data_IF_206814918056
#
_entry.id   IF_206814918056
#
_cell.length_a   1.000
_cell.length_b   1.000
_cell.length_c   1.000
_cell.angle_alpha   90.00
_cell.angle_beta   90.00
_cell.angle_gamma   90.00
#
_symmetry.space_group_name_H-M   'P 1'
#
loop_
_entity.id
_entity.type
_entity.pdbx_description
1 polymer ?
#
# COMPACT_ATOMS: atom_id res chain seq x y z
N UNK A 1 -38.88 -22.88 9.67
CA UNK A 1 -38.92 -21.53 9.29
C UNK A 1 -37.19 -20.78 10.26
N UNK A 2 -38.07 -20.75 11.61
CA UNK A 2 -36.82 -19.95 12.22
C UNK A 2 -35.64 -20.47 12.61
N UNK A 3 -34.97 -21.61 12.53
CA UNK A 3 -33.78 -22.37 12.61
C UNK A 3 -33.40 -21.94 11.30
N UNK A 4 -33.81 -21.76 10.24
CA UNK A 4 -33.66 -21.15 9.04
C UNK A 4 -32.73 -19.81 8.75
N UNK A 5 -33.63 -18.82 9.32
CA UNK A 5 -33.62 -17.40 9.64
C UNK A 5 -32.14 -17.07 10.88
N UNK A 6 -32.14 -18.40 12.07
CA UNK A 6 -30.64 -18.15 12.42
C UNK A 6 -29.73 -18.43 11.54
N UNK A 7 -29.70 -19.38 10.76
CA UNK A 7 -28.72 -19.92 10.34
C UNK A 7 -28.03 -18.72 8.51
N UNK A 8 -28.93 -18.03 8.25
CA UNK A 8 -28.98 -17.35 7.67
C UNK A 8 -28.09 -16.03 8.21
N UNK A 9 -28.90 -15.63 9.12
CA UNK A 9 -28.25 -14.70 9.91
C UNK A 9 -26.75 -14.83 10.39
N UNK A 10 -26.18 -16.04 10.56
CA UNK A 10 -24.79 -16.68 10.92
C UNK A 10 -24.10 -16.46 9.72
N UNK A 11 -24.66 -17.18 8.55
CA UNK A 11 -23.90 -16.80 7.58
C UNK A 11 -23.94 -15.18 6.89
N UNK A 12 -24.66 -14.53 6.74
CA UNK A 12 -24.43 -12.99 7.15
C UNK A 12 -23.27 -12.38 7.59
N UNK A 13 -23.43 -12.85 9.35
CA UNK A 13 -22.64 -11.97 10.00
C UNK A 13 -20.75 -12.67 9.76
N UNK A 14 -20.98 -13.64 9.22
CA UNK A 14 -19.64 -14.00 8.71
C UNK A 14 -19.14 -13.59 7.38
N UNK A 15 -20.10 -13.46 6.33
CA UNK A 15 -20.09 -12.67 4.91
C UNK A 15 -18.86 -11.53 5.63
N UNK A 16 -19.97 -10.55 6.13
CA UNK A 16 -19.67 -9.07 7.09
C UNK A 16 -18.11 -9.18 7.33
N UNK A 17 -17.95 -9.95 8.28
CA UNK A 17 -16.99 -10.13 9.35
C UNK A 17 -15.11 -10.66 7.93
N UNK A 18 -15.61 -11.57 6.87
CA UNK A 18 -14.77 -12.20 6.11
C UNK A 18 -14.66 -10.82 5.06
N UNK A 19 -14.94 -10.05 4.43
CA UNK A 19 -15.24 -9.25 3.69
C UNK A 19 -14.71 -8.31 4.54
N UNK A 20 -14.92 -7.48 5.70
CA UNK A 20 -14.34 -6.28 6.22
C UNK A 20 -12.61 -6.60 6.51
N UNK A 21 -12.12 -8.05 7.08
CA UNK A 21 -11.16 -8.65 7.38
C UNK A 21 -10.33 -8.52 6.21
N UNK A 22 -10.87 -9.28 4.71
CA UNK A 22 -10.10 -8.97 3.52
C UNK A 22 -9.82 -7.49 2.78
N UNK A 23 -10.85 -6.33 3.19
CA UNK A 23 -10.79 -5.12 2.57
C UNK A 23 -9.68 -4.31 3.84
N UNK A 24 -9.99 -4.97 5.13
CA UNK A 24 -9.34 -4.04 5.78
C UNK A 24 -7.52 -4.11 5.99
N UNK A 25 -7.26 -5.28 5.53
CA UNK A 25 -6.11 -5.89 5.48
C UNK A 25 -5.40 -5.40 4.48
N UNK A 26 -6.14 -5.57 3.44
CA UNK A 26 -5.68 -4.91 2.04
C UNK A 26 -5.15 -3.20 2.13
N UNK A 27 -6.32 -2.65 2.43
CA UNK A 27 -5.62 -1.01 3.01
C UNK A 27 -5.05 -0.69 3.61
N UNK A 28 -4.53 -1.33 5.05
CA UNK A 28 -3.75 -1.53 6.13
C UNK A 28 -2.22 -1.48 5.35
N UNK A 29 -2.05 -2.49 4.49
CA UNK A 29 -0.55 -2.86 3.62
C UNK A 29 -0.21 -1.29 3.17
N UNK A 30 -1.42 -1.55 2.10
CA UNK A 30 -1.00 0.02 1.09
C UNK A 30 -0.81 0.67 1.89
N UNK A 31 -1.67 1.71 2.69
CA UNK A 31 -1.40 2.85 3.67
C UNK A 31 -0.03 2.70 4.34
N UNK A 32 0.25 1.08 4.76
CA UNK A 32 1.75 1.14 5.33
C UNK A 32 3.31 1.66 4.65
N UNK A 33 3.15 1.08 3.26
CA UNK A 33 3.67 1.40 1.81
C UNK A 33 3.84 2.72 1.61
N UNK A 34 3.25 3.45 1.13
CA UNK A 34 2.27 5.02 0.89
C UNK A 34 3.03 6.08 2.08
N UNK A 35 2.98 5.58 3.52
CA UNK A 35 3.75 5.91 4.59
C UNK A 35 5.25 5.92 4.48
N UNK A 36 5.99 5.08 3.92
CA UNK A 36 7.21 4.87 3.84
C UNK A 36 7.63 5.67 2.60
N UNK A 37 6.88 5.57 1.63
CA UNK A 37 7.41 6.25 0.40
C UNK A 37 6.98 7.84 0.46
N UNK A 38 6.33 8.31 0.88
CA UNK A 38 6.00 9.55 1.75
C UNK A 38 7.60 10.03 2.15
N UNK A 39 8.08 9.33 3.22
CA UNK A 39 9.20 9.31 4.17
C UNK A 39 10.12 9.56 3.05
N UNK A 40 10.27 8.69 2.29
CA UNK A 40 11.50 8.44 1.09
C UNK A 40 12.12 9.86 0.76
N UNK A 41 10.41 9.82 0.14
CA UNK A 41 10.70 11.45 -0.82
C UNK A 41 11.22 12.93 -0.11
N UNK A 42 10.32 12.31 1.38
CA UNK A 42 10.94 13.24 2.06
C UNK A 42 11.93 13.57 2.82
N UNK A 43 12.72 12.67 2.76
CA UNK A 43 14.21 12.46 2.91
C UNK A 43 15.15 12.89 1.56
N UNK A 44 14.95 12.47 0.71
CA UNK A 44 15.22 13.20 -0.50
C UNK A 44 15.22 14.26 -1.27
N UNK A 45 13.83 15.02 -0.33
CA UNK A 45 13.55 16.46 -0.48
C UNK A 45 14.42 17.40 0.63
N UNK A 46 14.71 17.04 1.50
CA UNK A 46 15.45 17.80 2.23
C UNK A 46 16.98 17.31 1.84
N UNK A 47 17.48 16.39 1.32
CA UNK A 47 18.71 16.26 0.66
C UNK A 47 19.02 17.16 -0.42
N UNK A 48 18.10 17.49 -1.07
CA UNK A 48 18.33 18.62 -1.77
C UNK A 48 18.49 20.00 -1.53
N UNK A 49 17.72 20.00 -0.67
CA UNK A 49 18.27 21.64 -0.06
C UNK A 49 19.62 21.61 0.55
N UNK A 50 19.98 20.40 0.71
CA UNK A 50 21.61 20.75 1.80
C UNK A 50 22.60 20.73 0.50
N UNK A 51 22.08 20.30 -0.95
CA UNK A 51 22.73 20.21 -2.33
C UNK A 51 22.72 21.71 -2.26
N UNK A 52 21.33 22.02 -2.39
CA UNK A 52 21.50 23.36 -3.02
C UNK A 52 22.33 24.84 -2.08
N UNK A 53 22.46 24.01 -0.63
CA UNK A 53 22.67 24.99 0.38
C UNK A 53 24.75 24.93 0.16
N UNK A 54 24.90 23.57 0.30
CA UNK A 54 26.60 23.73 0.21
C UNK A 54 26.93 23.75 -1.04
N UNK A 55 26.44 24.04 -2.07
CA UNK A 55 26.39 24.46 -3.67
C UNK A 55 26.75 25.82 -3.28
N UNK A 56 25.91 26.82 -2.68
CA UNK A 56 26.06 27.94 -2.64
C UNK A 56 27.34 28.53 -1.63
N UNK A 57 27.62 27.66 -0.68
CA UNK A 57 28.59 27.87 0.25
C UNK A 57 29.61 27.79 -0.57
N UNK A 58 30.37 26.34 -1.43
CA UNK A 58 31.25 26.82 -2.44
C UNK A 58 31.32 27.81 -3.19
N UNK A 59 30.33 28.19 -3.66
CA UNK A 59 30.30 29.57 -4.51
C UNK A 59 30.97 30.91 -4.02
N UNK A 60 30.63 31.02 -2.44
CA UNK A 60 31.48 31.44 -1.41
C UNK A 60 32.68 31.69 -1.19
N UNK A 61 32.51 30.40 -1.02
CA UNK A 61 34.24 30.07 -1.11
C UNK A 61 35.22 30.44 -2.15
N UNK A 62 34.87 30.19 -3.41
CA UNK A 62 35.51 29.87 -4.49
C UNK A 62 35.19 31.95 -5.07
N UNK A 63 34.29 32.68 -5.00
CA UNK A 63 34.78 34.20 -4.94
C UNK A 63 36.15 34.75 -3.33
N UNK A 64 35.73 33.78 -2.62
CA UNK A 64 36.52 34.73 -1.23
C UNK A 64 38.34 33.58 -1.52
N UNK A 65 38.13 33.09 -2.26
CA UNK A 65 39.44 32.00 -2.15
C UNK A 65 39.58 31.22 -0.86
N UNK A 66 38.76 31.21 -0.29
CA UNK A 66 38.68 30.84 1.05
C UNK A 66 38.58 29.41 1.47
N UNK A 67 38.51 28.36 1.77
CA UNK A 67 37.95 27.13 2.38
C UNK A 67 37.58 26.65 0.90
N UNK A 68 37.77 26.91 -0.34
CA UNK A 68 37.61 25.81 -1.54
C UNK A 68 37.46 24.63 -1.22
N UNK A 69 38.89 23.80 -0.87
CA UNK A 69 38.69 22.85 -1.34
C UNK A 69 37.84 21.92 0.11
N UNK A 70 37.47 22.64 1.19
CA UNK A 70 36.66 21.77 2.46
C UNK A 70 35.25 21.65 2.04
N UNK A 71 35.08 23.14 1.49
CA UNK A 71 33.39 23.50 0.97
C UNK A 71 33.33 22.55 -0.25
N UNK A 72 34.38 22.51 -1.36
CA UNK A 72 34.24 21.44 -2.23
C UNK A 72 33.91 19.87 -1.84
N UNK A 73 34.63 19.46 -0.88
CA UNK A 73 34.79 17.94 -0.59
C UNK A 73 33.33 17.74 0.30
N UNK A 74 32.95 19.10 0.90
CA UNK A 74 31.54 18.76 1.59
C UNK A 74 30.12 19.08 0.29
N UNK A 75 30.37 19.41 -0.82
CA UNK A 75 29.73 19.71 -1.74
C UNK A 75 29.10 17.97 -2.50
N UNK A 76 30.58 17.65 -2.60
CA UNK A 76 30.97 16.36 -3.12
C UNK A 76 30.17 14.94 -2.33
N UNK A 77 30.24 15.80 -1.06
CA UNK A 77 29.70 14.37 -0.42
C UNK A 77 27.70 14.42 -0.28
N UNK A 78 27.81 15.70 -0.14
CA UNK A 78 26.21 15.45 -0.34
C UNK A 78 25.62 15.64 -1.47
N UNK A 79 26.11 15.68 -2.90
CA UNK A 79 25.89 15.19 -3.97
C UNK A 79 25.66 14.04 -4.25
N UNK A 80 26.38 12.93 -3.92
CA UNK A 80 26.78 11.98 -3.11
C UNK A 80 25.66 11.17 -2.64
N UNK A 81 25.27 11.62 -1.64
CA UNK A 81 24.18 11.14 -0.61
C UNK A 81 22.75 11.52 -1.24
N UNK A 82 22.66 12.31 -2.14
CA UNK A 82 21.53 13.01 -2.67
C UNK A 82 21.31 12.15 -3.99
N UNK A 83 22.53 11.49 -4.88
CA UNK A 83 22.46 10.43 -5.75
C UNK A 83 21.85 9.12 -5.46
N UNK A 84 22.76 8.88 -4.28
CA UNK A 84 22.39 7.69 -3.88
C UNK A 84 20.89 7.26 -3.46
N UNK A 85 19.80 8.61 -2.58
CA UNK A 85 18.85 8.07 -1.96
C UNK A 85 17.96 8.43 -3.51
N UNK A 86 18.00 8.87 -4.73
CA UNK A 86 17.87 9.34 -5.59
C UNK A 86 17.58 8.21 -6.50
N UNK A 87 18.89 7.42 -6.52
CA UNK A 87 18.62 5.87 -7.19
C UNK A 87 17.63 4.88 -6.34
N UNK A 88 17.74 4.91 -5.24
CA UNK A 88 17.00 3.73 -4.66
C UNK A 88 15.16 4.53 -4.58
N UNK A 89 14.90 5.44 -4.50
CA UNK A 89 13.96 6.52 -4.78
C UNK A 89 13.25 6.01 -6.30
N UNK A 90 13.82 6.28 -7.14
CA UNK A 90 13.71 5.65 -8.51
C UNK A 90 13.24 4.14 -8.62
N UNK A 91 14.14 3.40 -8.49
CA UNK A 91 14.03 1.54 -8.23
C UNK A 91 12.55 1.68 -7.41
N UNK A 92 12.62 2.08 -6.29
CA UNK A 92 11.19 1.76 -5.23
C UNK A 92 10.28 2.07 -6.09
N UNK A 93 10.37 3.51 -6.37
CA UNK A 93 9.02 3.73 -6.86
C UNK A 93 8.27 3.09 -8.16
N UNK A 94 9.33 2.64 -9.19
CA UNK A 94 8.73 1.82 -10.21
C UNK A 94 7.95 0.42 -9.73
N UNK A 95 8.86 -0.41 -8.74
CA UNK A 95 8.49 -1.52 -8.36
C UNK A 95 7.10 -1.42 -7.52
N UNK A 96 7.29 -0.80 -6.99
CA UNK A 96 5.84 -0.76 -5.92
C UNK A 96 4.62 -0.11 -7.03
N UNK A 97 4.71 0.55 -8.14
CA UNK A 97 3.95 1.15 -8.92
C UNK A 97 3.00 -0.20 -9.82
N UNK A 98 4.20 -1.26 -10.08
CA UNK A 98 4.16 -2.63 -10.15
C UNK A 98 3.23 -3.36 -9.33
N UNK A 99 3.95 -3.76 -8.41
CA UNK A 99 3.54 -4.34 -7.21
C UNK A 99 2.14 -4.34 -6.40
N UNK A 100 1.83 -3.00 -6.09
CA UNK A 100 0.65 -2.55 -5.91
C UNK A 100 -0.41 -2.76 -6.92
N UNK A 101 -0.14 -2.42 -8.29
CA UNK A 101 -1.53 -3.05 -9.48
C UNK A 101 -1.87 -4.16 -9.02
N UNK A 102 -0.23 -5.02 -9.00
CA UNK A 102 -0.90 -6.58 -8.91
C UNK A 102 -1.48 -7.12 -7.53
N UNK A 103 -1.13 -6.64 -6.09
CA UNK A 103 -1.70 -6.53 -5.23
C UNK A 103 -2.99 -6.58 -5.47
N UNK A 104 -3.61 -5.32 -5.74
CA UNK A 104 -5.16 -4.76 -5.53
C UNK A 104 -5.70 -6.19 -6.85
N UNK A 105 -4.71 -6.09 -8.21
CA UNK A 105 -6.24 -7.21 -8.67
C UNK A 105 -6.14 -8.48 -8.21
N UNK A 106 -4.75 -9.38 -7.49
CA UNK A 106 -4.97 -10.42 -6.72
C UNK A 106 -6.28 -10.09 -5.67
N UNK A 107 -6.07 -8.82 -4.67
CA UNK A 107 -6.69 -9.10 -4.01
C UNK A 107 -8.63 -8.95 -4.17
N UNK A 108 -8.53 -8.02 -5.48
CA UNK A 108 -10.04 -8.26 -5.95
C UNK A 108 -10.43 -9.48 -6.69
N UNK A 109 -9.57 -10.27 -7.11
CA UNK A 109 -9.75 -11.33 -7.94
C UNK A 109 -9.94 -12.52 -6.51
N UNK A 110 -9.33 -12.16 -5.57
CA UNK A 110 -9.62 -13.10 -4.18
C UNK A 110 -11.04 -12.64 -3.48
N UNK A 111 -11.17 -11.60 -3.54
CA UNK A 111 -12.45 -11.02 -3.56
C UNK A 111 -13.60 -11.45 -3.52
N UNK A 112 -13.81 -11.61 -5.03
CA UNK A 112 -14.97 -12.16 -6.16
C UNK A 112 -15.40 -13.26 -5.63
N UNK A 113 -14.21 -14.37 -5.73
CA UNK A 113 -13.86 -15.50 -5.19
C UNK A 113 -14.44 -16.13 -4.41
N UNK A 114 -14.51 -15.42 -2.75
CA UNK A 114 -14.93 -15.10 -1.43
C UNK A 114 -16.50 -14.69 -1.86
N UNK A 115 -16.48 -13.72 -2.27
CA UNK A 115 -18.19 -13.42 -2.61
C UNK A 115 -18.67 -14.35 -3.33
N UNK A 116 -18.43 -14.90 -4.07
CA UNK A 116 -19.23 -15.95 -5.28
C UNK A 116 -19.37 -17.26 -4.18
N UNK A 117 -17.98 -17.37 -3.34
CA UNK A 117 -18.26 -19.05 -2.26
C UNK A 117 -19.60 -18.24 -1.38
N UNK A 118 -19.76 -16.89 -1.20
CA UNK A 118 -20.50 -16.63 0.45
C UNK A 118 -22.09 -16.68 -0.26
N UNK A 119 -22.36 -16.32 -1.64
CA UNK A 119 -23.50 -16.17 -2.43
C UNK A 119 -23.84 -18.07 -3.15
N UNK A 120 -22.84 -19.14 -2.81
CA UNK A 120 -23.44 -20.03 -3.32
C UNK A 120 -24.18 -20.99 -1.95
N UNK A 121 -23.43 -20.54 -0.99
CA UNK A 121 -24.02 -21.03 0.51
C UNK A 121 -25.03 -20.39 0.99
N UNK A 122 -25.54 -19.59 0.26
CA UNK A 122 -26.65 -18.65 0.97
C UNK A 122 -27.83 -19.48 -0.08
N UNK A 123 -27.27 -19.53 -1.72
CA UNK A 123 -28.45 -20.49 -2.26
C UNK A 123 -28.58 -21.86 -2.06
N UNK A 124 -27.90 -22.41 -1.22
CA UNK A 124 -27.32 -24.02 -1.42
C UNK A 124 -29.01 -23.79 0.52
N UNK A 125 -28.26 -23.26 0.69
CA UNK A 125 -29.20 -23.35 2.73
C UNK A 125 -30.80 -22.94 1.89
N UNK A 126 -31.21 -21.22 1.15
CA UNK A 126 -32.16 -21.41 0.65
C UNK A 126 -32.90 -22.35 -0.47
N UNK A 127 -32.02 -23.06 -0.91
CA UNK A 127 -33.07 -24.30 -1.56
C UNK A 127 -33.20 -25.57 -0.68
N UNK A 128 -32.36 -25.93 0.40
CA UNK A 128 -32.80 -26.73 1.37
C UNK A 128 -33.88 -26.09 2.07
N UNK A 129 -34.31 -25.11 2.56
CA UNK A 129 -35.59 -24.91 3.33
C UNK A 129 -36.54 -25.09 2.36
N UNK A 130 -36.48 -24.70 0.55
CA UNK A 130 -37.65 -24.85 -0.46
C UNK A 130 -38.22 -26.22 -0.47
N UNK A 131 -37.09 -27.43 -0.52
CA UNK A 131 -37.54 -28.86 -0.28
C UNK A 131 -37.96 -29.11 0.62
N UNK A 132 -37.54 -28.45 2.11
CA UNK A 132 -38.34 -28.83 3.39
C UNK A 132 -39.83 -28.70 3.19
N UNK A 133 -40.16 -27.01 2.64
CA UNK A 133 -41.22 -26.62 2.56
C UNK A 133 -41.95 -27.48 1.76
N UNK A 134 -41.98 -27.53 0.40
CA UNK A 134 -42.23 -28.42 -0.33
C UNK A 134 -42.54 -30.31 -0.28
N UNK A 135 -41.91 -30.54 0.77
CA UNK A 135 -42.33 -31.77 1.66
C UNK A 135 -43.27 -31.65 3.05
N UNK A 136 -43.66 -30.53 3.52
CA UNK A 136 -44.29 -30.63 4.61
C UNK A 136 -45.71 -30.53 3.70
N UNK A 137 -45.83 -30.36 2.46
CA UNK A 137 -47.34 -29.57 1.67
C UNK A 137 -47.74 -31.18 0.87
#
# INVERSE_FOLDING_TARGET
ISTFLDKARKIESKISSDEDLKLSDTLRSDHCNIQSWRDLLNRRAKLCIVVDNSLKALTKAKTKNQNVAIMDDQYQQNVKAFENISESAKIELTRETHERIQTLKNNLISYSELMVFHLSTLVDETKHIICRIQAED
#
